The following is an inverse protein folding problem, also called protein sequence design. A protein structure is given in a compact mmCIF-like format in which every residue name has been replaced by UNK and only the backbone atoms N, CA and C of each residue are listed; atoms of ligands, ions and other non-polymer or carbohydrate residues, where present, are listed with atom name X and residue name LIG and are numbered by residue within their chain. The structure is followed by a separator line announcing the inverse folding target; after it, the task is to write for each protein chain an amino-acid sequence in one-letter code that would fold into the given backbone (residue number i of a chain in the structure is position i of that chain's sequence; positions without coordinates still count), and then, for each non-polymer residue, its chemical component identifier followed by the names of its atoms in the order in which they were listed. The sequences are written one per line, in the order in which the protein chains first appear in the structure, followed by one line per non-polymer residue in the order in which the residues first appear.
data_IF_491611573986
#
_entry.id   IF_491611573986
#
_cell.length_a   1.000
_cell.length_b   1.000
_cell.length_c   1.000
_cell.angle_alpha   90.00
_cell.angle_beta   90.00
_cell.angle_gamma   90.00
#
_symmetry.space_group_name_H-M   'P 1'
#
loop_
_entity.id
_entity.type
_entity.pdbx_description
1 polymer ?
#
# COMPACT_ATOMS: atom_id res chain seq x y z
N UNK A 1 26.83 11.54 -16.41
CA UNK A 1 25.92 10.37 -15.62
C UNK A 1 24.21 10.33 -16.01
N UNK A 2 23.27 9.52 -15.50
CA UNK A 2 21.96 9.73 -16.01
C UNK A 2 21.15 8.92 -14.48
N UNK A 3 20.25 9.28 -14.42
CA UNK A 3 19.36 9.16 -13.47
C UNK A 3 18.22 8.53 -13.89
N UNK A 4 17.49 7.74 -13.72
CA UNK A 4 16.14 6.87 -14.07
C UNK A 4 15.27 7.10 -12.55
N UNK A 5 13.93 7.67 -13.03
CA UNK A 5 12.57 7.25 -12.49
C UNK A 5 11.51 6.72 -12.69
N UNK A 6 11.58 5.66 -11.72
CA UNK A 6 10.02 4.90 -12.24
C UNK A 6 8.88 5.16 -11.28
N UNK A 7 7.66 5.80 -11.65
CA UNK A 7 6.54 6.15 -11.26
C UNK A 7 5.62 4.31 -11.53
N UNK A 8 5.12 3.85 -10.79
CA UNK A 8 4.60 2.39 -10.69
C UNK A 8 3.26 2.23 -10.58
N UNK A 9 2.70 2.11 -11.41
CA UNK A 9 1.09 2.02 -11.08
C UNK A 9 1.03 0.49 -11.80
N UNK A 10 -0.48 0.30 -11.17
CA UNK A 10 -1.18 -0.94 -11.56
C UNK A 10 -0.81 -2.04 -12.14
N UNK A 11 -0.99 -1.37 -13.33
CA UNK A 11 -1.27 -2.17 -14.44
C UNK A 11 0.20 -2.08 -15.44
N UNK A 12 0.87 -0.76 -15.29
CA UNK A 12 1.94 0.15 -16.18
C UNK A 12 3.00 0.72 -15.45
N UNK A 13 4.15 1.08 -15.91
CA UNK A 13 5.39 2.03 -15.56
C UNK A 13 5.30 2.92 -15.92
N UNK A 14 5.56 3.98 -15.40
CA UNK A 14 5.94 5.04 -16.69
C UNK A 14 7.87 5.17 -15.84
N UNK A 15 8.52 5.09 -17.48
CA UNK A 15 9.91 4.78 -17.14
C UNK A 15 10.61 6.43 -17.87
N UNK A 16 11.23 6.89 -17.21
CA UNK A 16 12.12 8.19 -17.32
C UNK A 16 13.02 8.08 -16.88
N UNK A 17 14.47 8.54 -18.05
CA UNK A 17 16.14 8.23 -17.90
C UNK A 17 16.24 10.00 -18.34
N UNK A 18 16.97 11.15 -17.22
CA UNK A 18 17.27 12.31 -17.34
C UNK A 18 18.84 11.81 -17.27
N UNK A 19 19.83 13.27 -17.90
CA UNK A 19 20.79 13.52 -17.56
C UNK A 19 21.08 14.76 -16.43
N UNK A 20 22.53 15.13 -16.38
CA UNK A 20 22.91 15.66 -15.11
C UNK A 20 21.97 17.16 -15.24
N UNK A 21 21.52 17.88 -15.97
CA UNK A 21 21.03 19.15 -16.34
C UNK A 21 19.63 18.49 -16.63
N UNK A 22 18.67 17.34 -16.09
CA UNK A 22 17.51 16.80 -15.98
C UNK A 22 17.04 17.33 -17.49
N UNK A 23 17.35 16.99 -18.47
CA UNK A 23 17.55 17.04 -19.72
C UNK A 23 16.29 15.44 -20.08
N UNK A 24 15.04 15.16 -20.32
CA UNK A 24 14.86 14.12 -20.69
C UNK A 24 15.35 13.37 -21.76
N UNK A 25 16.18 12.43 -21.66
CA UNK A 25 16.66 11.52 -22.80
C UNK A 25 15.75 10.00 -22.96
N UNK A 26 15.02 9.71 -22.21
CA UNK A 26 14.35 8.51 -22.45
C UNK A 26 13.14 9.19 -21.36
N UNK A 27 11.62 8.34 -21.52
CA UNK A 27 10.46 8.33 -21.54
C UNK A 27 9.51 7.66 -22.22
N UNK A 28 8.75 6.49 -21.75
CA UNK A 28 7.92 5.80 -22.23
C UNK A 28 7.36 5.11 -20.87
N UNK A 29 5.36 4.57 -21.38
CA UNK A 29 4.99 3.88 -20.62
C UNK A 29 5.34 2.56 -20.95
N UNK A 30 5.23 1.78 -20.30
CA UNK A 30 5.30 0.63 -20.27
C UNK A 30 4.76 -0.55 -19.67
N UNK A 31 4.35 -1.74 -19.92
CA UNK A 31 3.14 -2.64 -18.91
C UNK A 31 4.08 -2.91 -18.22
N UNK A 32 3.69 -3.69 -16.70
CA UNK A 32 4.61 -4.40 -15.65
C UNK A 32 5.38 -5.12 -15.82
N UNK A 33 6.31 -5.40 -17.32
CA UNK A 33 7.11 -6.42 -17.29
C UNK A 33 8.18 -6.37 -17.34
N UNK A 34 8.94 -6.58 -16.58
CA UNK A 34 11.01 -6.83 -16.10
C UNK A 34 11.32 -6.72 -17.12
N UNK A 35 11.34 -7.75 -18.34
CA UNK A 35 12.12 -7.30 -19.41
C UNK A 35 12.32 -6.36 -20.04
N UNK A 36 10.67 -5.82 -20.10
CA UNK A 36 10.64 -4.66 -21.22
C UNK A 36 11.46 -3.35 -20.34
N UNK A 37 11.37 -3.26 -19.35
CA UNK A 37 11.55 -2.10 -18.32
C UNK A 37 13.23 -2.48 -18.84
N UNK A 38 13.58 -3.34 -18.08
CA UNK A 38 14.89 -3.73 -18.22
C UNK A 38 15.96 -3.14 -19.63
N UNK A 39 15.75 -3.85 -20.93
CA UNK A 39 15.75 -3.50 -21.77
C UNK A 39 15.57 -1.94 -22.39
N UNK A 40 14.54 -0.97 -21.63
CA UNK A 40 14.48 0.40 -21.86
C UNK A 40 16.15 0.90 -21.12
N UNK A 41 16.25 0.58 -19.82
CA UNK A 41 17.31 1.09 -19.43
C UNK A 41 18.50 0.35 -19.81
N UNK A 42 18.72 -0.65 -20.28
CA UNK A 42 19.89 -1.25 -20.73
C UNK A 42 20.66 -0.72 -21.27
N UNK A 43 20.28 0.13 -22.31
CA UNK A 43 20.99 1.07 -23.18
C UNK A 43 21.96 2.40 -22.39
N UNK A 44 21.63 2.51 -21.24
CA UNK A 44 22.02 3.22 -20.75
C UNK A 44 22.65 3.21 -19.03
N UNK A 45 22.83 1.43 -19.17
CA UNK A 45 23.44 0.82 -18.29
C UNK A 45 24.88 1.51 -17.56
N UNK A 46 25.77 1.67 -18.09
CA UNK A 46 27.02 1.78 -17.92
C UNK A 46 26.65 3.61 -17.61
N UNK A 47 26.08 4.49 -17.92
CA UNK A 47 26.08 6.03 -17.07
C UNK A 47 24.87 6.22 -16.19
N UNK A 48 24.32 5.03 -15.94
CA UNK A 48 23.17 4.90 -14.61
C UNK A 48 23.58 5.36 -13.40
N UNK A 49 23.44 5.97 -12.75
CA UNK A 49 23.94 6.31 -11.53
C UNK A 49 22.98 5.43 -10.24
N UNK A 50 21.74 5.51 -10.91
CA UNK A 50 21.10 5.17 -9.73
C UNK A 50 19.47 5.12 -10.63
N UNK A 51 18.72 3.65 -10.25
CA UNK A 51 16.95 4.02 -10.71
C UNK A 51 16.21 4.36 -9.50
N UNK A 52 15.07 5.07 -9.36
CA UNK A 52 14.05 5.07 -8.49
C UNK A 52 12.77 4.44 -8.55
N UNK A 53 12.66 3.65 -8.38
CA UNK A 53 11.41 3.02 -7.78
C UNK A 53 10.74 3.67 -7.33
N UNK A 54 9.40 4.04 -7.27
CA UNK A 54 8.33 4.57 -6.33
C UNK A 54 7.58 3.16 -5.68
N UNK A 55 7.47 3.69 -4.21
CA UNK A 55 7.15 2.85 -3.37
C UNK A 55 5.56 2.33 -3.20
N UNK A 56 5.17 1.85 -3.89
CA UNK A 56 3.57 1.27 -4.48
C UNK A 56 3.54 0.32 -3.53
N UNK A 57 2.31 -0.84 -3.55
CA UNK A 57 2.36 -1.83 -2.81
C UNK A 57 2.17 -2.79 -3.81
N UNK A 58 2.94 -3.16 -5.18
CA UNK A 58 3.67 -3.90 -5.45
C UNK A 58 5.14 -3.89 -6.25
N UNK A 59 6.01 -2.98 -5.67
CA UNK A 59 7.28 -2.49 -5.88
C UNK A 59 8.07 -3.96 -6.00
N UNK A 60 7.60 -4.88 -5.10
CA UNK A 60 9.10 -5.91 -4.72
C UNK A 60 9.51 -6.76 -6.21
N UNK A 61 8.41 -7.12 -7.47
CA UNK A 61 8.72 -7.50 -8.27
C UNK A 61 9.49 -6.57 -9.33
N UNK A 62 9.52 -5.54 -9.03
CA UNK A 62 10.61 -4.39 -10.04
C UNK A 62 11.90 -4.12 -9.51
N UNK A 63 11.92 -4.03 -8.09
CA UNK A 63 12.95 -3.42 -7.23
C UNK A 63 13.89 -5.06 -7.21
N UNK A 64 13.58 -6.09 -7.11
CA UNK A 64 14.30 -6.83 -7.05
C UNK A 64 14.70 -7.33 -8.05
N UNK A 65 14.02 -7.33 -9.39
CA UNK A 65 14.57 -8.16 -10.81
C UNK A 65 15.39 -6.86 -11.49
N UNK A 66 15.31 -5.80 -10.96
CA UNK A 66 16.46 -4.87 -11.28
C UNK A 66 17.48 -4.61 -10.52
N UNK A 67 17.31 -5.18 -9.08
CA UNK A 67 19.03 -5.12 -8.18
C UNK A 67 19.38 -6.32 -8.80
N UNK A 68 18.96 -7.63 -8.85
CA UNK A 68 19.18 -8.90 -9.33
C UNK A 68 20.11 -8.57 -11.13
N UNK A 69 19.12 -8.06 -11.68
CA UNK A 69 20.13 -7.46 -12.63
C UNK A 69 21.45 -6.14 -12.51
N UNK A 70 21.89 -5.93 -11.82
CA UNK A 70 22.71 -5.50 -11.13
C UNK A 70 22.77 -4.15 -10.71
N UNK A 71 21.51 -3.47 -11.43
CA UNK A 71 21.01 -1.72 -11.26
C UNK A 71 21.41 -1.21 -9.34
N UNK A 72 21.81 -0.53 -9.58
CA UNK A 72 21.60 0.38 -8.06
C UNK A 72 20.12 1.12 -7.75
N UNK A 73 19.50 0.75 -6.98
CA UNK A 73 18.09 0.76 -6.75
C UNK A 73 17.39 1.27 -5.50
N UNK A 74 17.27 2.27 -5.86
CA UNK A 74 16.17 3.17 -4.63
C UNK A 74 15.20 3.36 -4.66
N UNK A 75 14.34 3.27 -3.32
CA UNK A 75 13.14 3.17 -3.32
C UNK A 75 12.57 4.22 -2.71
N UNK A 76 11.35 4.82 -3.49
CA UNK A 76 11.42 6.44 -2.73
C UNK A 76 10.18 6.20 -1.61
N UNK A 77 10.07 7.21 -1.06
CA UNK A 77 9.42 7.14 0.17
C UNK A 77 8.25 8.68 -0.36
N UNK A 78 7.34 7.94 -0.88
CA UNK A 78 6.19 8.88 -1.80
C UNK A 78 5.68 9.40 -0.42
N UNK A 79 5.67 9.42 0.77
CA UNK A 79 4.92 9.87 1.81
C UNK A 79 5.92 11.33 2.42
N UNK A 80 7.37 10.71 2.69
CA UNK A 80 7.91 12.21 2.83
C UNK A 80 8.42 12.87 1.37
N UNK A 81 7.92 12.64 0.52
CA UNK A 81 8.25 13.91 -0.49
C UNK A 81 7.22 14.70 -0.58
N UNK A 82 7.59 15.80 -0.13
CA UNK A 82 6.77 17.08 0.06
C UNK A 82 6.16 17.51 -1.22
N UNK A 83 5.25 17.35 -2.17
CA UNK A 83 5.47 17.75 -3.62
C UNK A 83 4.72 19.28 -3.13
N UNK A 84 5.20 20.48 -3.95
CA UNK A 84 4.56 21.82 -3.62
C UNK A 84 3.44 21.88 -4.20
N UNK A 85 2.14 21.69 -3.02
CA UNK A 85 1.28 22.42 -3.38
C UNK A 85 0.34 23.54 -4.59
N UNK A 86 0.57 22.95 -5.30
CA UNK A 86 -0.03 24.54 -5.86
C UNK A 86 0.44 24.55 -7.43
N UNK A 87 1.87 23.64 -7.62
CA UNK A 87 1.72 23.11 -9.02
C UNK A 87 1.09 22.21 -9.88
N UNK A 88 0.44 22.94 -10.18
CA UNK A 88 -0.87 21.66 -10.95
C UNK A 88 -0.16 20.85 -12.47
N UNK A 89 1.45 20.54 -12.50
CA UNK A 89 1.73 19.70 -13.56
C UNK A 89 1.97 18.30 -12.92
N UNK A 90 0.98 17.57 -12.66
CA UNK A 90 0.83 16.31 -12.10
C UNK A 90 0.32 15.56 -13.76
N UNK A 91 1.91 15.33 -14.25
CA UNK A 91 1.67 13.61 -14.87
C UNK A 91 2.62 12.36 -14.78
N UNK A 92 1.71 11.41 -15.30
CA UNK A 92 2.93 10.39 -14.32
C UNK A 92 4.12 10.51 -15.12
N UNK A 93 4.60 10.77 -15.80
CA UNK A 93 5.79 11.08 -16.59
C UNK A 93 6.54 12.33 -15.79
N UNK A 94 5.83 13.67 -15.34
CA UNK A 94 6.51 14.64 -14.71
C UNK A 94 6.94 13.87 -13.18
N UNK A 95 5.97 13.02 -12.72
CA UNK A 95 6.22 11.76 -11.72
C UNK A 95 7.44 11.30 -11.21
N UNK A 96 7.49 10.54 -12.36
CA UNK A 96 9.22 9.78 -12.50
C UNK A 96 9.77 10.61 -12.95
N UNK A 97 10.02 11.96 -13.70
CA UNK A 97 10.98 12.72 -14.13
C UNK A 97 11.25 13.54 -12.53
N UNK A 98 10.76 13.39 -11.29
CA UNK A 98 10.70 14.34 -10.13
C UNK A 98 11.51 13.60 -9.49
N UNK A 99 11.09 12.31 -9.75
CA UNK A 99 12.29 10.72 -9.24
C UNK A 99 13.35 10.78 -9.33
N UNK A 100 13.80 10.82 -10.65
CA UNK A 100 14.96 10.86 -11.21
C UNK A 100 15.82 12.02 -10.63
N UNK A 101 15.26 13.58 -10.88
CA UNK A 101 15.70 14.54 -10.49
C UNK A 101 16.51 14.33 -8.82
N UNK A 102 15.22 14.17 -8.24
CA UNK A 102 15.48 13.94 -6.73
C UNK A 102 16.93 13.24 -6.24
N UNK A 103 16.95 12.39 -6.95
CA UNK A 103 18.20 11.43 -6.95
C UNK A 103 19.39 12.28 -7.33
N UNK A 104 19.66 13.01 -8.01
CA UNK A 104 20.32 13.34 -9.06
C UNK A 104 20.68 14.64 -7.96
N UNK A 105 20.06 15.21 -7.53
CA UNK A 105 20.34 16.53 -6.03
C UNK A 105 20.51 15.66 -4.68
N UNK A 106 20.43 14.52 -4.86
CA UNK A 106 21.17 13.46 -3.50
C UNK A 106 19.60 13.99 -2.34
N UNK A 107 18.80 14.65 -2.98
CA UNK A 107 17.45 15.16 -1.78
C UNK A 107 16.13 13.81 -1.85
N UNK A 108 16.42 12.63 -2.46
CA UNK A 108 15.52 11.76 -2.17
C UNK A 108 14.81 11.49 -0.98
N UNK A 109 13.85 10.88 -0.24
CA UNK A 109 13.62 10.61 0.82
C UNK A 109 13.53 8.86 0.02
N UNK A 110 14.38 8.28 0.73
CA UNK A 110 14.83 6.62 0.60
C UNK A 110 13.81 5.80 1.71
N UNK A 111 12.95 5.20 1.25
CA UNK A 111 12.43 4.05 1.87
C UNK A 111 13.16 3.04 2.14
N UNK A 112 12.86 1.99 3.21
CA UNK A 112 13.63 0.64 2.90
C UNK A 112 13.18 -0.23 2.08
N UNK A 113 14.25 -0.87 1.64
CA UNK A 113 14.27 -2.01 0.71
C UNK A 113 14.08 -3.37 1.59
N UNK A 114 13.31 -3.88 2.05
CA UNK A 114 13.38 -5.07 2.96
C UNK A 114 13.99 -6.29 2.01
N UNK A 115 14.84 -6.65 3.02
CA UNK A 115 15.28 -8.04 2.62
C UNK A 115 13.90 -9.43 1.86
N UNK A 116 14.26 -10.20 1.14
CA UNK A 116 13.03 -10.99 0.43
C UNK A 116 12.85 -11.88 1.46
N UNK A 117 13.71 -12.25 2.35
CA UNK A 117 12.97 -13.52 3.58
C UNK A 117 12.25 -12.45 4.45
N UNK A 118 12.75 -11.15 5.05
CA UNK A 118 12.01 -10.75 6.35
C UNK A 118 10.21 -10.21 5.48
N UNK A 119 10.37 -10.08 4.08
CA UNK A 119 9.01 -9.65 3.58
C UNK A 119 7.58 -10.41 4.33
N UNK A 120 7.78 -11.93 4.40
CA UNK A 120 6.28 -12.26 4.89
C UNK A 120 5.86 -11.70 6.30
N UNK A 121 7.03 -11.38 6.98
CA UNK A 121 6.62 -11.10 8.52
C UNK A 121 6.15 -9.84 8.38
N UNK A 122 6.69 -9.32 7.43
CA UNK A 122 6.16 -7.63 7.13
C UNK A 122 4.85 -7.41 6.48
N UNK A 123 4.24 -8.66 5.70
CA UNK A 123 2.75 -8.28 4.79
C UNK A 123 2.36 -8.70 5.82
N UNK A 124 2.15 -9.61 6.79
CA UNK A 124 1.72 -10.57 7.88
C UNK A 124 1.35 -9.57 8.82
N UNK A 125 2.23 -8.19 9.28
CA UNK A 125 1.93 -7.20 10.14
C UNK A 125 1.02 -6.37 9.50
N UNK A 126 1.25 -6.41 8.70
CA UNK A 126 0.50 -4.92 8.11
C UNK A 126 -1.22 -5.68 7.51
N UNK A 127 -1.26 -6.89 7.27
CA UNK A 127 -2.59 -7.49 7.21
C UNK A 127 -2.93 -7.60 8.49
N UNK A 128 -2.77 -7.90 9.09
CA UNK A 128 -3.20 -7.79 10.96
C UNK A 128 -3.47 -6.63 11.27
N UNK A 129 -3.10 -5.64 10.70
CA UNK A 129 -3.42 -3.77 11.15
C UNK A 129 -4.55 -3.60 10.20
N UNK A 130 -4.72 -4.09 9.37
CA UNK A 130 -5.52 -3.86 7.66
C UNK A 130 -7.00 -4.55 8.80
N UNK A 131 -7.39 -5.71 9.33
CA UNK A 131 -7.82 -6.30 9.45
C UNK A 131 -8.24 -5.42 10.63
N UNK A 132 -7.44 -5.47 11.81
CA UNK A 132 -7.89 -4.44 13.11
C UNK A 132 -8.40 -3.29 12.73
N UNK A 133 -8.33 -3.01 11.94
CA UNK A 133 -9.02 -1.50 11.42
C UNK A 133 -10.16 -1.62 10.97
N UNK A 134 -10.24 -2.84 9.88
CA UNK A 134 -11.80 -2.92 9.57
C UNK A 134 -12.86 -2.98 10.79
N UNK A 135 -12.44 -4.29 11.29
CA UNK A 135 -13.30 -4.52 12.97
C UNK A 135 -13.34 -3.02 13.24
N UNK A 136 -12.46 -2.09 14.16
CA UNK A 136 -12.86 -0.94 14.27
C UNK A 136 -13.56 -0.09 13.56
N UNK A 137 -13.85 0.01 12.59
CA UNK A 137 -14.92 0.26 11.36
C UNK A 137 -16.08 -0.08 11.51
N UNK A 138 -16.46 -1.94 11.72
CA UNK A 138 -17.41 -2.36 11.60
C UNK A 138 -18.41 -1.78 13.15
N UNK A 139 -17.58 -2.02 13.91
CA UNK A 139 -17.80 -1.73 15.83
C UNK A 139 -18.40 -0.04 15.80
N UNK A 140 -17.70 0.66 15.00
CA UNK A 140 -18.09 2.46 15.04
C UNK A 140 -19.42 2.51 14.27
N UNK A 141 -19.43 2.06 13.36
CA UNK A 141 -20.73 1.78 12.52
C UNK A 141 -21.88 1.39 13.09
N UNK A 142 -21.70 0.34 14.09
CA UNK A 142 -22.85 -0.08 14.82
C UNK A 142 -23.06 0.80 15.96
N UNK A 143 -21.62 1.12 16.78
CA UNK A 143 -22.35 2.01 17.79
C UNK A 143 -23.19 3.11 16.87
N UNK A 144 -22.89 3.72 15.75
CA UNK A 144 -23.45 5.27 15.19
C UNK A 144 -24.96 4.45 15.35
N UNK A 145 -25.40 3.54 14.35
CA UNK A 145 -26.48 3.05 14.26
C UNK A 145 -27.78 2.52 15.89
N UNK A 146 -26.70 2.18 16.54
CA UNK A 146 -27.32 2.24 18.00
C UNK A 146 -27.96 3.89 18.78
N UNK A 147 -26.48 4.63 18.51
CA UNK A 147 -26.76 5.43 19.15
C UNK A 147 -28.19 6.61 18.56
N UNK A 148 -27.88 6.74 17.11
CA UNK A 148 -28.76 7.81 16.28
C UNK A 148 -30.59 6.92 16.51
N UNK A 149 -30.39 5.37 16.79
CA UNK A 149 -32.03 5.12 17.28
C UNK A 149 -32.25 4.92 18.36
N UNK A 150 -31.05 5.12 19.63
CA UNK A 150 -31.98 5.38 20.73
C UNK A 150 -31.13 6.19 21.75
N UNK A 151 -30.46 6.99 21.34
CA UNK A 151 -29.94 8.51 21.81
C UNK A 151 -28.95 8.39 22.57
N UNK A 152 -28.43 7.05 22.95
CA UNK A 152 -27.67 5.55 24.27
C UNK A 152 -26.32 5.29 23.42
N UNK A 153 -25.25 5.41 24.14
CA UNK A 153 -24.02 4.76 23.39
C UNK A 153 -23.53 3.25 24.19
N UNK A 154 -23.43 2.22 23.01
CA UNK A 154 -22.89 1.28 23.68
C UNK A 154 -21.29 1.02 23.71
N UNK A 155 -20.66 0.04 25.16
CA UNK A 155 -19.30 -0.10 24.71
C UNK A 155 -19.12 -1.13 23.63
N UNK A 156 -18.12 -0.65 23.00
CA UNK A 156 -17.17 -1.38 21.93
C UNK A 156 -17.40 -3.10 22.47
N UNK A 157 -17.09 -3.55 23.74
CA UNK A 157 -16.64 -4.65 23.86
C UNK A 157 -18.13 -5.12 24.15
N UNK A 158 -19.75 -4.65 24.14
CA UNK A 158 -20.67 -4.89 24.04
C UNK A 158 -21.04 -5.04 22.47
N UNK A 159 -20.57 -4.41 22.09
CA UNK A 159 -20.82 -4.32 20.57
C UNK A 159 -20.20 -5.54 19.72
N UNK A 160 -19.03 -5.79 19.99
CA UNK A 160 -18.63 -7.45 20.09
C UNK A 160 -19.50 -8.30 20.25
N UNK A 161 -20.12 -8.56 21.41
CA UNK A 161 -20.41 -9.60 21.91
C UNK A 161 -21.85 -9.57 21.44
N UNK A 162 -22.29 -8.66 20.57
CA UNK A 162 -23.65 -8.69 20.28
C UNK A 162 -23.95 -10.03 19.44
N UNK A 163 -25.24 -10.61 19.36
CA UNK A 163 -25.71 -11.74 18.67
C UNK A 163 -26.99 -11.67 17.90
N UNK A 164 -27.12 -12.01 16.98
CA UNK A 164 -28.39 -12.00 15.83
C UNK A 164 -29.74 -11.45 16.88
N UNK A 165 -30.09 -12.51 17.76
CA UNK A 165 -31.17 -13.01 18.94
C UNK A 165 -30.67 -11.11 19.10
N UNK A 166 -30.16 -10.65 19.95
CA UNK A 166 -30.17 -9.61 20.73
C UNK A 166 -30.52 -8.38 20.14
N UNK A 167 -29.57 -8.51 18.42
CA UNK A 167 -30.16 -7.05 17.85
C UNK A 167 -31.59 -6.73 17.64
N UNK A 168 -32.38 -8.10 17.19
CA UNK A 168 -34.16 -8.36 17.03
C UNK A 168 -34.56 -7.91 18.26
N UNK A 169 -33.66 -7.99 19.79
CA UNK A 169 -34.72 -7.89 20.79
C UNK A 169 -34.84 -6.47 21.02
N UNK A 170 -33.67 -5.55 20.36
CA UNK A 170 -33.31 -4.09 20.41
C UNK A 170 -34.43 -3.41 19.56
N UNK A 171 -35.67 -4.11 19.32
CA UNK A 171 -36.71 -3.51 18.79
C UNK A 171 -36.70 -2.67 17.42
N UNK A 172 -35.70 -2.18 16.48
CA UNK A 172 -35.43 -1.49 15.56
C UNK A 172 -36.48 -2.27 14.17
N UNK A 173 -36.42 -1.33 13.30
CA UNK A 173 -36.98 -1.63 12.32
C UNK A 173 -36.61 -2.59 11.53
N UNK A 174 -37.03 -3.56 10.66
CA UNK A 174 -36.18 -4.20 9.89
C UNK A 174 -34.56 -4.28 9.34
N UNK A 175 -35.01 -3.22 8.35
CA UNK A 175 -33.82 -3.16 7.51
C UNK A 175 -32.63 -2.72 8.25
N UNK A 176 -32.67 -1.89 9.35
CA UNK A 176 -31.92 -1.32 10.44
C UNK A 176 -31.23 -2.98 11.41
N UNK A 177 -32.27 -3.73 11.49
CA UNK A 177 -31.63 -4.94 12.48
C UNK A 177 -31.19 -5.93 11.25
N UNK A 178 -31.12 -5.79 10.20
CA UNK A 178 -30.65 -6.49 9.11
C UNK A 178 -29.37 -5.88 8.59
N UNK A 179 -28.98 -4.72 8.44
CA UNK A 179 -27.92 -4.08 8.55
C UNK A 179 -26.93 -4.46 9.54
N UNK A 180 -27.50 -3.97 10.94
CA UNK A 180 -26.17 -4.87 12.00
C UNK A 180 -25.98 -6.23 12.30
N UNK A 181 -27.10 -6.93 11.75
CA UNK A 181 -27.05 -8.00 11.50
C UNK A 181 -25.89 -8.31 10.68
N UNK A 182 -26.11 -8.11 9.67
CA UNK A 182 -24.85 -8.42 8.01
C UNK A 182 -23.59 -7.67 8.94
N UNK A 183 -23.65 -6.64 9.50
CA UNK A 183 -21.96 -5.92 9.78
C UNK A 183 -21.43 -7.12 11.06
N UNK A 184 -22.20 -7.23 12.25
CA UNK A 184 -21.39 -8.55 13.07
C UNK A 184 -21.68 -9.47 12.95
N UNK A 185 -22.22 -10.33 11.63
CA UNK A 185 -21.55 -11.62 10.90
C UNK A 185 -20.55 -11.67 10.48
N UNK A 186 -20.27 -10.11 9.31
CA UNK A 186 -18.50 -9.94 8.97
C UNK A 186 -17.41 -10.39 9.94
N UNK A 187 -18.02 -9.24 11.35
CA UNK A 187 -17.11 -9.25 12.05
C UNK A 187 -16.67 -10.45 12.96
N UNK A 188 -17.44 -11.74 13.08
CA UNK A 188 -17.48 -12.70 13.91
C UNK A 188 -16.89 -13.84 12.92
N UNK A 189 -17.39 -13.99 11.57
CA UNK A 189 -16.53 -14.84 11.38
C UNK A 189 -15.09 -14.95 10.72
N UNK A 190 -15.02 -13.76 10.73
CA UNK A 190 -13.40 -13.39 10.08
C UNK A 190 -12.07 -13.32 11.47
N UNK A 191 -12.99 -13.65 12.97
CA UNK A 191 -11.98 -13.13 13.69
C UNK A 191 -11.94 -14.70 14.72
N UNK A 192 -13.01 -15.82 14.58
CA UNK A 192 -12.82 -17.14 15.10
C UNK A 192 -12.14 -17.76 14.30
N UNK A 193 -11.98 -17.89 12.78
CA UNK A 193 -11.59 -19.44 12.36
C UNK A 193 -9.75 -18.90 12.46
N UNK A 194 -8.98 -17.53 12.42
CA UNK A 194 -7.60 -17.13 12.78
C UNK A 194 -7.11 -17.36 13.86
N UNK A 195 -7.61 -16.53 14.75
CA UNK A 195 -7.22 -16.69 16.11
C UNK A 195 -6.66 -17.80 16.52
N UNK A 196 -7.86 -19.14 16.12
CA UNK A 196 -6.82 -20.21 16.51
C UNK A 196 -5.65 -20.75 15.80
N UNK A 197 -5.60 -20.49 14.64
CA UNK A 197 -4.27 -20.49 13.32
C UNK A 197 -3.32 -20.23 13.65
N UNK A 198 -2.83 -18.79 14.34
CA UNK A 198 -1.73 -18.02 14.78
C UNK A 198 -1.58 -18.30 15.68
N UNK A 199 -2.38 -19.25 17.05
CA UNK A 199 -1.61 -20.18 18.27
C UNK A 199 -0.79 -21.45 18.05
N UNK A 200 -1.80 -21.67 16.71
CA UNK A 200 -0.86 -23.15 17.01
C UNK A 200 0.54 -23.10 15.83
N UNK A 201 1.04 -21.70 15.55
CA UNK A 201 2.18 -21.91 14.43
C UNK A 201 2.97 -21.35 15.13
N UNK A 202 3.10 -20.86 16.67
CA UNK A 202 4.15 -20.32 17.62
C UNK A 202 4.91 -21.36 18.37
N UNK A 203 4.39 -22.76 18.18
CA UNK A 203 5.04 -23.70 19.19
C UNK A 203 6.05 -24.78 18.53
N UNK A 204 6.42 -24.65 17.33
CA UNK A 204 7.78 -25.59 16.50
C UNK A 204 8.31 -24.69 16.24
N UNK A 205 9.40 -24.01 16.37
CA UNK A 205 10.83 -23.66 16.49
C UNK A 205 11.44 -23.49 17.83
#
# INVERSE_FOLDING_TARGET
MKFSGIDLHSNNSVVVVSDEEDRIVYQKRLPNNLEQIRAALARYRDELVGVVVESTYHWYFLVDGLMDAGYRVHLANTTAIKKYEGLKYSGDFADAAYLAQLLRLGLLPEGYIYPREERAGRDLGRKRMQLVRCQTMQILAIESILARQTGGRMSSERVKRLTAQQIKELGFAPDVALAMEATTARSAKRYNGRSRRWRSGSKSG
#
